data_IF_815936437421
#
_entry.id   IF_815936437421
#
_cell.length_a   1.000
_cell.length_b   1.000
_cell.length_c   1.000
_cell.angle_alpha   90.00
_cell.angle_beta   90.00
_cell.angle_gamma   90.00
#
_symmetry.space_group_name_H-M   'P 1'
#
loop_
_entity.id
_entity.type
_entity.pdbx_description
1 polymer ?
#
# COMPACT_ATOMS: atom_id res chain seq x y z
N UNK A 1 -35.72 -14.68 40.48
CA UNK A 1 -36.20 -15.00 39.19
C UNK A 1 -35.97 -14.82 37.86
N UNK A 2 -34.69 -15.49 37.49
CA UNK A 2 -33.73 -14.64 36.16
C UNK A 2 -34.23 -15.23 35.44
N UNK A 3 -34.25 -13.65 34.09
CA UNK A 3 -34.37 -13.84 32.98
C UNK A 3 -33.53 -13.57 31.98
N UNK A 4 -32.36 -14.37 31.49
CA UNK A 4 -31.45 -13.68 30.97
C UNK A 4 -32.12 -13.91 28.88
N UNK A 5 -32.58 -12.61 28.23
CA UNK A 5 -32.40 -13.02 26.82
C UNK A 5 -31.28 -12.71 26.32
N UNK A 6 -30.96 -13.94 25.92
CA UNK A 6 -29.49 -14.11 24.36
C UNK A 6 -30.07 -13.79 23.20
N UNK A 7 -29.48 -12.22 22.56
CA UNK A 7 -29.85 -11.45 21.23
C UNK A 7 -29.03 -12.41 20.16
N UNK A 8 -29.35 -13.41 19.81
CA UNK A 8 -28.79 -13.55 18.04
C UNK A 8 -28.78 -12.86 17.47
N UNK A 9 -27.39 -12.27 17.05
CA UNK A 9 -27.08 -11.24 15.72
C UNK A 9 -27.55 -12.70 14.39
N UNK A 10 -28.57 -13.02 13.88
CA UNK A 10 -28.25 -13.92 12.38
C UNK A 10 -28.94 -12.50 11.48
N UNK A 11 -28.05 -12.41 10.35
CA UNK A 11 -28.60 -11.20 9.41
C UNK A 11 -27.52 -11.47 8.44
N UNK A 12 -28.00 -11.91 6.74
CA UNK A 12 -27.80 -12.44 6.26
C UNK A 12 -26.73 -11.35 5.34
N UNK A 13 -25.21 -11.27 5.24
CA UNK A 13 -24.91 -10.49 4.32
C UNK A 13 -25.50 -11.54 2.64
N UNK A 14 -26.11 -11.09 1.66
CA UNK A 14 -26.00 -10.74 0.46
C UNK A 14 -24.92 -10.49 -0.16
N UNK A 15 -23.96 -11.05 -0.98
CA UNK A 15 -22.89 -11.15 -1.34
C UNK A 15 -23.59 -10.37 -3.02
N UNK A 16 -23.44 -9.01 -3.05
CA UNK A 16 -23.82 -8.92 -5.21
C UNK A 16 -22.36 -8.87 -5.86
N UNK A 17 -22.11 -9.82 -6.15
CA UNK A 17 -20.69 -10.40 -7.40
C UNK A 17 -21.26 -9.64 -8.38
N UNK A 18 -21.20 -8.71 -8.92
CA UNK A 18 -20.98 -8.42 -10.27
C UNK A 18 -20.33 -7.33 -10.69
N UNK A 19 -19.64 -8.44 -11.76
CA UNK A 19 -18.65 -8.21 -12.54
C UNK A 19 -18.22 -7.01 -13.16
N UNK A 20 -17.60 -5.65 -12.74
CA UNK A 20 -17.34 -4.69 -12.61
C UNK A 20 -15.84 -4.93 -13.67
N UNK A 21 -15.25 -5.86 -13.99
CA UNK A 21 -13.80 -6.08 -13.74
C UNK A 21 -13.24 -6.17 -15.20
N UNK A 22 -14.41 -6.81 -16.01
CA UNK A 22 -14.50 -7.04 -17.70
C UNK A 22 -13.65 -6.24 -18.04
N UNK A 23 -14.46 -4.70 -18.39
CA UNK A 23 -14.33 -3.39 -18.43
C UNK A 23 -12.54 -2.64 -18.38
N UNK A 24 -12.24 -3.26 -17.42
CA UNK A 24 -10.73 -2.49 -16.94
C UNK A 24 -9.48 -2.78 -17.96
N UNK A 25 -9.32 -4.12 -18.92
CA UNK A 25 -8.69 -4.78 -19.40
C UNK A 25 -8.70 -4.14 -20.91
N UNK A 26 -9.84 -4.08 -21.05
CA UNK A 26 -10.13 -3.23 -22.14
C UNK A 26 -9.74 -2.19 -22.67
N UNK A 27 -9.14 -1.28 -21.86
CA UNK A 27 -8.77 -0.09 -22.02
C UNK A 27 -7.31 0.16 -21.45
N UNK A 28 -6.94 -0.46 -21.14
CA UNK A 28 -5.66 -1.12 -20.66
C UNK A 28 -4.35 -1.95 -21.92
N UNK A 29 -5.99 -2.81 -22.81
CA UNK A 29 -5.32 -3.07 -24.28
C UNK A 29 -4.81 -2.05 -25.39
N UNK A 30 -4.71 -0.85 -25.30
CA UNK A 30 -4.02 0.42 -25.68
C UNK A 30 -3.12 0.93 -25.48
N UNK A 31 -2.48 0.58 -24.19
CA UNK A 31 -1.29 1.34 -23.53
C UNK A 31 -0.31 0.06 -23.67
N UNK A 32 -0.84 -1.22 -23.87
CA UNK A 32 0.46 -2.14 -23.35
C UNK A 32 1.55 -2.26 -24.87
N UNK A 33 0.90 -1.38 -26.17
CA UNK A 33 1.25 -1.73 -27.41
C UNK A 33 2.61 -0.24 -27.62
N UNK A 34 3.19 0.22 -26.90
CA UNK A 34 4.67 1.00 -26.94
C UNK A 34 5.31 0.87 -26.09
N UNK A 35 6.22 0.70 -26.83
CA UNK A 35 7.93 0.18 -26.78
C UNK A 35 8.68 -0.49 -25.26
N UNK A 36 9.36 -1.15 -25.49
CA UNK A 36 9.68 -1.83 -24.31
C UNK A 36 11.48 -2.15 -24.37
N UNK A 37 12.02 -1.10 -23.83
CA UNK A 37 13.55 -1.32 -23.66
C UNK A 37 14.26 -1.64 -22.58
N UNK A 38 14.16 -3.53 -23.22
CA UNK A 38 14.78 -4.49 -22.72
C UNK A 38 15.40 -5.45 -23.19
N UNK A 39 16.94 -5.58 -23.71
CA UNK A 39 17.66 -6.69 -24.56
C UNK A 39 16.47 -7.44 -25.17
N UNK A 40 16.65 -8.26 -23.89
CA UNK A 40 16.02 -10.01 -24.07
C UNK A 40 14.58 -9.81 -24.45
N UNK A 41 13.71 -9.00 -23.90
CA UNK A 41 12.01 -8.77 -24.16
C UNK A 41 12.25 -8.19 -25.85
N UNK A 42 13.22 -7.22 -26.06
CA UNK A 42 13.14 -6.56 -27.26
C UNK A 42 13.01 -7.54 -28.37
N UNK A 43 13.86 -8.89 -27.97
CA UNK A 43 14.01 -10.15 -28.78
C UNK A 43 12.47 -10.74 -28.95
N UNK A 44 11.97 -10.82 -28.30
CA UNK A 44 10.88 -11.70 -27.85
C UNK A 44 9.51 -10.69 -28.52
N UNK A 45 9.76 -9.27 -28.53
CA UNK A 45 8.71 -8.30 -29.09
C UNK A 45 8.62 -8.36 -30.57
N UNK A 46 9.24 -8.82 -31.63
CA UNK A 46 9.81 -8.82 -32.48
C UNK A 46 8.86 -9.76 -33.54
N UNK A 47 8.56 -10.96 -33.00
CA UNK A 47 7.42 -11.81 -32.85
C UNK A 47 5.75 -11.31 -32.93
N UNK A 48 5.42 -10.44 -33.78
CA UNK A 48 3.72 -9.99 -33.51
C UNK A 48 3.08 -11.01 -34.68
N UNK A 49 2.81 -12.12 -34.02
CA UNK A 49 1.47 -12.88 -34.39
C UNK A 49 -0.04 -11.90 -34.34
N UNK A 50 -0.47 -11.45 -35.31
CA UNK A 50 -2.17 -10.78 -35.40
C UNK A 50 -1.78 -9.19 -34.21
N UNK A 51 -0.66 -8.49 -34.14
CA UNK A 51 -0.50 -7.61 -33.29
C UNK A 51 -0.42 -7.69 -32.00
N UNK A 52 -0.38 -8.48 -31.29
CA UNK A 52 -0.01 -8.64 -29.83
C UNK A 52 0.77 -9.80 -29.44
N UNK A 53 1.90 -9.32 -29.10
CA UNK A 53 3.15 -9.91 -28.54
C UNK A 53 2.94 -11.48 -28.02
N UNK A 54 3.60 -12.52 -28.19
CA UNK A 54 3.75 -13.76 -27.34
C UNK A 54 3.33 -14.05 -25.94
N UNK A 55 4.07 -13.10 -24.87
CA UNK A 55 4.25 -12.91 -23.82
C UNK A 55 2.63 -12.49 -23.33
N UNK A 56 2.03 -11.46 -23.96
CA UNK A 56 0.69 -11.05 -23.82
C UNK A 56 -0.46 -11.99 -23.67
N UNK A 57 -0.34 -12.66 -25.00
CA UNK A 57 -1.10 -14.21 -25.35
C UNK A 57 -0.88 -15.13 -24.00
N UNK A 58 0.29 -14.83 -23.91
CA UNK A 58 0.64 -16.34 -22.43
C UNK A 58 -0.08 -15.48 -21.04
N UNK A 59 0.29 -14.22 -20.88
CA UNK A 59 -0.41 -13.67 -19.78
C UNK A 59 -1.68 -13.46 -19.64
N UNK A 60 -2.77 -13.19 -20.97
CA UNK A 60 -3.86 -13.84 -20.93
C UNK A 60 -4.21 -15.04 -20.59
N UNK A 61 -4.12 -15.37 -21.50
CA UNK A 61 -4.15 -17.31 -21.28
C UNK A 61 -4.22 -17.94 -19.66
N UNK A 62 -2.91 -17.55 -19.13
CA UNK A 62 -2.59 -17.71 -17.50
C UNK A 62 -3.81 -16.67 -16.47
N UNK A 63 -3.85 -16.02 -17.04
CA UNK A 63 -5.17 -15.12 -15.49
C UNK A 63 -6.52 -15.64 -15.96
N UNK A 64 -7.15 -16.38 -17.59
CA UNK A 64 -8.37 -16.94 -17.71
C UNK A 64 -8.40 -18.41 -16.38
N UNK A 65 -7.36 -19.30 -16.54
CA UNK A 65 -7.03 -20.00 -15.98
C UNK A 65 -6.83 -19.78 -14.10
N UNK A 66 -6.22 -18.77 -14.01
CA UNK A 66 -6.34 -18.61 -12.20
C UNK A 66 -7.23 -18.24 -12.05
N UNK A 67 -8.13 -17.58 -12.88
CA UNK A 67 -9.22 -16.84 -12.19
C UNK A 67 -10.52 -18.24 -11.91
N UNK A 68 -10.32 -19.29 -13.01
CA UNK A 68 -11.12 -20.60 -12.76
C UNK A 68 -10.71 -21.76 -11.42
N UNK A 69 -8.93 -20.92 -11.32
CA UNK A 69 -8.75 -22.39 -9.58
C UNK A 69 -9.67 -21.88 -8.68
N UNK A 70 -10.33 -22.54 -8.15
CA UNK A 70 -10.49 -22.80 -6.44
C UNK A 70 -9.00 -22.16 -5.64
N UNK A 71 -9.93 -21.11 -5.09
CA UNK A 71 -9.22 -20.80 -4.03
C UNK A 71 -8.06 -21.50 -2.57
N UNK A 72 -8.60 -22.66 -2.61
CA UNK A 72 -7.55 -24.14 -2.06
C UNK A 72 -6.66 -24.39 -3.01
N UNK A 73 -6.90 -24.60 -4.39
CA UNK A 73 -5.87 -24.61 -5.41
C UNK A 73 -4.66 -23.51 -5.55
N UNK A 74 -5.22 -22.33 -5.32
CA UNK A 74 -3.93 -21.17 -5.59
C UNK A 74 -3.58 -20.70 -4.44
N UNK A 75 -3.45 -21.69 -3.37
CA UNK A 75 -2.52 -21.70 -2.07
C UNK A 75 -1.53 -23.30 -2.14
N UNK A 76 -1.96 -23.75 -2.81
CA UNK A 76 -0.82 -24.37 -2.84
C UNK A 76 0.39 -24.03 -3.30
N UNK A 77 1.58 -25.02 -2.24
CA UNK A 77 2.43 -24.23 -2.72
C UNK A 77 3.30 -24.00 -4.34
N UNK A 78 3.48 -25.13 -5.04
CA UNK A 78 4.00 -24.95 -6.47
C UNK A 78 2.93 -23.77 -7.35
N UNK A 79 1.91 -23.45 -7.02
CA UNK A 79 0.76 -23.17 -7.73
C UNK A 79 0.91 -21.66 -7.36
N UNK A 80 1.19 -21.20 -5.91
CA UNK A 80 1.86 -20.07 -5.59
C UNK A 80 3.32 -19.71 -5.90
N UNK A 81 4.37 -20.31 -6.43
CA UNK A 81 5.09 -20.27 -6.65
C UNK A 81 5.29 -19.97 -7.72
N UNK A 82 4.30 -20.44 -8.84
CA UNK A 82 4.25 -20.03 -10.39
C UNK A 82 3.18 -18.81 -10.26
N UNK A 83 2.83 -18.39 -9.44
CA UNK A 83 1.74 -17.36 -9.28
C UNK A 83 2.53 -16.21 -8.92
N UNK A 84 4.24 -16.30 -8.09
CA UNK A 84 4.74 -15.61 -8.10
C UNK A 84 6.02 -15.16 -9.50
N UNK A 85 6.24 -16.42 -9.68
CA UNK A 85 6.83 -16.27 -11.49
C UNK A 85 6.02 -15.29 -12.34
N UNK A 86 4.90 -15.72 -12.34
CA UNK A 86 3.83 -14.41 -13.23
C UNK A 86 3.59 -13.53 -13.17
N UNK A 87 4.02 -12.93 -11.76
CA UNK A 87 3.76 -11.43 -11.36
C UNK A 87 5.34 -11.01 -11.38
N UNK A 88 6.28 -11.94 -10.85
CA UNK A 88 7.52 -10.99 -11.71
C UNK A 88 7.49 -10.84 -13.15
N UNK A 89 6.92 -11.19 -14.18
CA UNK A 89 7.14 -11.64 -15.51
C UNK A 89 5.94 -9.79 -15.52
N UNK A 90 4.61 -9.99 -15.01
CA UNK A 90 4.12 -8.56 -15.39
C UNK A 90 4.66 -7.38 -14.58
N UNK A 91 5.44 -7.61 -13.65
CA UNK A 91 6.39 -6.36 -12.97
C UNK A 91 7.37 -6.10 -14.24
N UNK A 92 8.27 -7.11 -14.61
CA UNK A 92 8.64 -6.30 -15.96
C UNK A 92 8.46 -5.54 -17.13
N UNK A 93 7.03 -5.83 -17.04
CA UNK A 93 6.13 -5.22 -17.98
C UNK A 93 5.70 -3.78 -17.52
N UNK A 94 5.69 -3.79 -16.26
CA UNK A 94 4.96 -2.22 -15.88
C UNK A 94 6.02 -1.25 -16.12
N UNK A 95 5.39 -0.13 -16.86
CA UNK A 95 5.41 1.05 -16.91
C UNK A 95 5.00 2.01 -15.75
N UNK A 96 5.74 3.21 -15.11
CA UNK A 96 6.17 4.19 -14.18
C UNK A 96 4.50 4.66 -15.73
N UNK A 97 3.31 5.02 -14.75
CA UNK A 97 2.04 5.36 -14.85
C UNK A 97 1.63 6.13 -13.81
N UNK A 98 1.23 7.55 -14.13
CA UNK A 98 0.09 8.06 -12.88
C UNK A 98 -1.24 7.22 -12.89
N UNK A 99 -1.75 6.84 -12.03
CA UNK A 99 -3.38 6.26 -11.68
C UNK A 99 -3.58 6.73 -10.24
N UNK A 100 -4.41 7.26 -10.17
CA UNK A 100 -4.95 8.18 -9.49
C UNK A 100 -6.16 7.80 -8.56
N UNK A 101 -6.62 6.11 -8.99
CA UNK A 101 -7.66 5.56 -8.04
C UNK A 101 -7.36 4.87 -6.57
N UNK A 102 -8.42 5.61 -6.28
CA UNK A 102 -8.63 6.08 -4.66
C UNK A 102 -9.92 5.90 -3.63
N UNK A 103 -9.98 5.57 -2.37
CA UNK A 103 -10.93 5.92 -1.90
C UNK A 103 -10.82 5.98 -0.33
N UNK A 104 -11.83 6.57 0.32
CA UNK A 104 -12.11 6.60 1.48
C UNK A 104 -12.00 5.02 2.39
N UNK A 105 -11.18 5.57 2.92
CA UNK A 105 -11.21 4.22 4.26
C UNK A 105 -10.43 2.92 3.41
N UNK A 106 -9.76 3.16 3.04
CA UNK A 106 -9.61 2.19 1.92
C UNK A 106 -8.71 0.92 2.60
N UNK A 107 -7.72 1.19 3.51
CA UNK A 107 -7.57 -0.33 4.93
C UNK A 107 -7.73 0.95 5.97
N UNK A 108 -9.10 -0.12 7.00
CA UNK A 108 -9.17 0.22 7.83
C UNK A 108 -8.34 -0.15 9.18
N UNK A 109 -7.72 -1.25 8.77
CA UNK A 109 -7.06 -1.98 9.79
C UNK A 109 -5.42 -1.01 9.92
N UNK A 110 -5.06 -0.31 8.81
CA UNK A 110 -3.86 0.59 8.62
C UNK A 110 -3.86 1.62 9.53
N UNK A 111 -5.63 2.54 9.08
CA UNK A 111 -5.97 3.46 9.59
C UNK A 111 -5.80 3.59 11.74
N UNK A 112 -6.63 2.41 11.86
CA UNK A 112 -6.45 1.95 13.24
C UNK A 112 -5.01 1.85 13.72
N UNK A 113 -4.48 1.61 13.30
CA UNK A 113 -3.05 1.22 13.36
C UNK A 113 -2.32 2.74 13.47
N UNK A 114 -2.45 3.63 12.73
CA UNK A 114 -2.10 5.02 12.64
C UNK A 114 -2.35 5.89 13.79
N UNK A 115 -3.98 5.62 14.14
CA UNK A 115 -4.40 6.27 15.42
C UNK A 115 -4.21 5.41 16.76
N UNK A 116 -3.94 3.91 16.94
CA UNK A 116 -3.24 3.57 18.18
C UNK A 116 -1.85 4.27 18.10
N UNK A 117 -0.93 4.64 17.14
CA UNK A 117 0.22 5.25 17.36
C UNK A 117 0.13 6.34 17.93
N UNK A 118 -1.01 7.09 17.20
CA UNK A 118 -0.99 8.76 17.92
C UNK A 118 -1.84 8.37 19.23
N UNK A 119 -2.06 7.60 19.34
CA UNK A 119 -2.31 7.69 21.18
C UNK A 119 -1.13 7.55 22.07
N UNK A 120 -0.63 7.26 21.59
CA UNK A 120 1.13 7.14 22.14
C UNK A 120 1.68 8.53 22.29
N UNK A 121 1.31 9.58 21.66
CA UNK A 121 1.39 11.22 21.42
C UNK A 121 0.91 11.43 22.76
N UNK A 122 2.30 12.69 23.63
CA UNK A 122 1.36 13.57 24.73
C UNK A 122 0.17 14.25 24.65
N UNK A 123 -0.94 14.37 25.21
CA UNK A 123 -1.78 15.25 25.56
C UNK A 123 -1.25 16.59 24.68
N UNK A 124 -2.60 16.97 23.91
CA UNK A 124 -1.89 18.33 23.22
C UNK A 124 -1.21 18.66 22.59
N UNK A 125 -0.02 17.60 21.87
CA UNK A 125 1.02 17.45 21.57
C UNK A 125 1.07 17.62 19.72
N UNK A 126 2.09 17.96 19.13
CA UNK A 126 2.12 18.00 17.49
C UNK A 126 2.35 16.69 16.85
N UNK A 127 1.60 15.98 15.88
CA UNK A 127 1.51 14.80 15.33
C UNK A 127 1.51 15.43 13.65
N UNK A 128 3.27 15.59 13.18
CA UNK A 128 3.50 15.69 12.03
C UNK A 128 3.27 14.09 11.26
N UNK A 129 2.72 14.09 10.02
CA UNK A 129 2.43 13.39 8.88
C UNK A 129 2.56 13.84 7.79
N UNK A 130 3.40 13.14 7.13
CA UNK A 130 3.29 13.50 5.33
C UNK A 130 2.80 12.31 4.44
N UNK A 131 2.50 12.63 3.47
CA UNK A 131 1.45 11.53 3.21
C UNK A 131 1.91 11.73 1.24
N UNK A 132 3.00 10.74 0.64
CA UNK A 132 3.12 10.81 -0.55
C UNK A 132 2.40 10.37 -1.53
N UNK A 133 2.34 10.75 -2.68
CA UNK A 133 1.42 10.00 -3.51
C UNK A 133 -0.24 10.26 -3.00
N UNK A 134 -0.80 11.62 -2.48
CA UNK A 134 -1.94 11.61 -2.14
C UNK A 134 -3.06 11.54 -3.10
N UNK A 135 -2.97 11.85 -3.96
CA UNK A 135 -3.62 11.42 -5.01
C UNK A 135 -4.73 12.58 -4.85
N UNK A 136 -6.14 12.41 -5.49
CA UNK A 136 -7.37 13.29 -5.22
C UNK A 136 -7.59 13.26 -3.51
N UNK A 137 -6.70 13.09 -2.65
CA UNK A 137 -7.03 13.43 -1.21
C UNK A 137 -7.32 12.50 -0.25
N UNK A 138 -8.13 11.47 -0.59
CA UNK A 138 -8.82 10.48 0.53
C UNK A 138 -8.27 10.02 1.28
N UNK A 139 -6.96 9.16 1.17
CA UNK A 139 -6.56 8.82 1.91
C UNK A 139 -6.22 10.07 2.74
N UNK A 140 -5.83 11.38 2.99
CA UNK A 140 -5.30 12.07 3.41
C UNK A 140 -6.27 12.51 4.56
N UNK A 141 -7.96 12.54 4.03
CA UNK A 141 -9.03 13.17 4.49
C UNK A 141 -9.16 11.75 5.88
N UNK A 142 -9.17 10.67 5.05
CA UNK A 142 -9.83 9.32 5.81
C UNK A 142 -8.45 9.35 7.24
N UNK A 143 -7.27 9.58 6.99
CA UNK A 143 -6.10 9.56 8.78
C UNK A 143 -6.72 10.68 9.15
N UNK A 144 -7.09 12.05 8.46
CA UNK A 144 -7.49 13.03 9.34
C UNK A 144 -8.82 12.82 10.29
N UNK A 145 -9.73 11.97 9.78
CA UNK A 145 -10.64 11.61 9.99
C UNK A 145 -10.46 10.25 11.50
N UNK A 146 -9.58 9.64 11.29
CA UNK A 146 -9.13 8.32 11.91
C UNK A 146 -8.33 9.08 13.39
N UNK A 147 -7.43 10.20 13.19
CA UNK A 147 -6.71 10.74 14.53
C UNK A 147 -7.78 11.10 14.81
N UNK A 148 -8.48 12.59 14.23
CA UNK A 148 -9.11 13.85 14.51
C UNK A 148 -10.19 13.45 15.42
N UNK A 149 -10.48 12.21 15.19
CA UNK A 149 -12.32 11.66 15.68
C UNK A 149 -11.84 11.06 17.51
N UNK A 150 -10.69 10.61 17.57
CA UNK A 150 -9.99 10.02 18.70
C UNK A 150 -9.45 10.74 19.25
N UNK A 151 -8.56 11.88 18.40
CA UNK A 151 -7.47 12.45 19.45
C UNK A 151 -8.05 13.83 19.08
N UNK A 152 -8.97 14.74 19.44
CA UNK A 152 -9.37 15.85 18.91
C UNK A 152 -8.23 16.92 19.52
N UNK A 153 -7.78 16.11 20.87
CA UNK A 153 -6.45 17.09 21.48
C UNK A 153 -4.74 17.33 20.57
N UNK A 154 -4.77 16.46 19.53
CA UNK A 154 -3.70 16.47 19.34
C UNK A 154 -4.05 17.75 17.81
N UNK A 155 -2.74 18.14 17.84
CA UNK A 155 -2.73 19.35 16.56
C UNK A 155 -1.95 18.68 15.36
N UNK A 156 -2.91 18.05 14.81
CA UNK A 156 -2.32 16.99 13.65
C UNK A 156 -2.07 18.28 12.36
N UNK A 157 -0.29 17.81 11.94
CA UNK A 157 -0.17 19.28 10.96
C UNK A 157 -0.40 17.93 9.22
N UNK A 158 -0.18 17.96 8.43
CA UNK A 158 0.19 16.94 7.42
C UNK A 158 0.16 17.51 6.10
N UNK A 159 1.20 17.41 5.86
CA UNK A 159 1.84 17.34 4.51
C UNK A 159 1.27 16.14 3.60
N UNK A 160 0.83 16.56 2.20
CA UNK A 160 0.20 16.06 1.44
C UNK A 160 1.02 16.27 0.07
N UNK A 161 1.35 15.61 -0.49
CA UNK A 161 2.18 15.70 -1.45
C UNK A 161 2.29 14.41 -3.16
N UNK A 162 1.99 15.38 -4.08
CA UNK A 162 1.62 14.78 -5.06
C UNK A 162 2.48 15.27 -6.52
N UNK A 163 3.07 14.49 -7.65
CA UNK A 163 3.59 14.88 -9.08
C UNK A 163 2.67 16.14 -9.63
N UNK A 164 1.36 15.92 -9.55
CA UNK A 164 0.06 16.51 -10.55
C UNK A 164 -0.10 17.44 -9.48
N UNK A 165 -0.05 18.89 -10.02
CA UNK A 165 -0.81 20.41 -9.63
C UNK A 165 -2.16 19.92 -9.57
N UNK A 166 -2.47 19.60 -10.72
CA UNK A 166 -4.04 19.43 -10.92
C UNK A 166 -4.78 18.65 -10.10
N UNK A 167 -3.85 17.22 -9.59
CA UNK A 167 -4.54 16.45 -8.79
C UNK A 167 -4.74 17.31 -7.43
N UNK A 168 -3.68 17.97 -7.11
CA UNK A 168 -3.06 18.55 -5.95
C UNK A 168 -4.64 19.72 -5.52
N UNK A 169 -4.72 20.43 -6.39
CA UNK A 169 -5.47 21.50 -6.45
C UNK A 169 -7.15 20.63 -6.06
N UNK A 170 -7.16 19.43 -7.11
CA UNK A 170 -8.48 18.88 -6.92
C UNK A 170 -9.06 18.56 -5.35
N UNK A 171 -7.61 17.54 -5.06
CA UNK A 171 -7.63 17.64 -2.94
C UNK A 171 -8.35 18.49 -2.25
N UNK A 172 -7.16 19.88 -2.29
CA UNK A 172 -7.63 20.75 -1.71
C UNK A 172 -8.77 20.73 -1.74
N UNK A 173 -9.38 21.10 -3.20
CA UNK A 173 -10.90 21.97 -3.20
C UNK A 173 -11.77 20.61 -2.23
N UNK A 174 -11.67 20.16 -2.17
CA UNK A 174 -11.95 18.37 -0.82
C UNK A 174 -13.61 18.49 -1.35
N UNK A 175 -14.30 18.29 -2.68
CA UNK A 175 -15.27 18.20 -3.30
C UNK A 175 -15.41 16.90 -4.25
N UNK A 176 -15.96 16.36 -3.90
CA UNK A 176 -16.35 15.05 -4.60
C UNK A 176 -18.04 14.68 -4.94
N UNK A 177 -18.13 14.20 -5.82
CA UNK A 177 -19.40 14.07 -6.63
C UNK A 177 -19.64 12.57 -7.27
N UNK A 178 -20.62 12.11 -7.94
CA UNK A 178 -20.54 10.66 -8.21
C UNK A 178 -19.96 10.53 -9.69
N UNK A 179 -19.28 11.39 -10.79
CA UNK A 179 -18.57 11.47 -11.83
C UNK A 179 -16.93 11.40 -11.14
N UNK A 180 -16.71 11.74 -9.58
CA UNK A 180 -15.72 11.63 -9.40
C UNK A 180 -14.97 10.16 -9.67
N UNK A 181 -16.30 9.26 -9.80
CA UNK A 181 -15.47 7.87 -10.06
C UNK A 181 -14.89 7.85 -11.21
N UNK A 182 -15.01 8.41 -12.51
CA UNK A 182 -14.64 8.65 -13.50
C UNK A 182 -13.23 8.39 -13.65
N UNK A 183 -12.70 9.19 -12.40
CA UNK A 183 -11.54 9.55 -12.35
C UNK A 183 -10.98 8.08 -11.76
N UNK A 184 -11.36 7.59 -10.87
CA UNK A 184 -11.13 6.59 -9.74
C UNK A 184 -11.46 5.01 -10.36
N UNK A 185 -12.57 4.66 -11.24
CA UNK A 185 -13.21 3.39 -12.10
C UNK A 185 -14.14 3.14 -10.56
N UNK A 186 -14.12 3.39 -9.17
CA UNK A 186 -14.94 2.59 -8.31
C UNK A 186 -15.32 4.33 -7.47
N UNK A 187 -16.91 3.82 -7.13
CA UNK A 187 -17.00 4.70 -6.04
C UNK A 187 -16.34 5.46 -5.11
N UNK A 188 -15.62 6.27 -5.30
CA UNK A 188 -14.87 6.72 -3.73
C UNK A 188 -15.30 6.52 -2.34
N UNK A 189 -16.99 6.38 -2.24
CA UNK A 189 -17.59 6.27 -0.63
C UNK A 189 -17.81 5.14 -0.65
N UNK A 190 -17.77 3.78 -1.76
CA UNK A 190 -17.97 2.15 -1.57
C UNK A 190 -17.69 1.76 -0.43
N UNK A 191 -16.86 2.22 0.56
CA UNK A 191 -16.62 2.07 1.85
C UNK A 191 -16.95 2.82 3.20
N UNK A 192 -17.63 3.22 2.44
CA UNK A 192 -18.19 4.71 4.10
C UNK A 192 -19.39 3.85 4.20
N UNK A 193 -20.22 3.85 5.51
CA UNK A 193 -21.13 4.05 5.73
C UNK A 193 -21.85 5.19 6.02
N UNK A 194 -22.99 5.42 5.94
CA UNK A 194 -23.84 6.54 5.82
C UNK A 194 -23.44 7.41 6.92
N UNK A 195 -23.13 6.97 8.15
CA UNK A 195 -22.88 7.78 9.30
C UNK A 195 -21.32 8.67 8.74
N UNK A 196 -20.15 7.54 8.64
CA UNK A 196 -19.04 8.23 7.99
C UNK A 196 -19.37 9.37 7.21
N UNK A 197 -20.08 8.69 6.47
CA UNK A 197 -20.33 10.03 5.57
C UNK A 197 -20.93 11.57 5.89
N UNK A 198 -21.79 11.60 6.85
CA UNK A 198 -22.15 12.35 7.58
C UNK A 198 -21.38 12.72 8.53
N UNK A 199 -20.21 12.07 9.12
CA UNK A 199 -19.32 12.59 9.97
C UNK A 199 -18.13 13.83 8.79
N UNK A 200 -17.65 13.20 7.59
CA UNK A 200 -16.56 13.69 6.60
C UNK A 200 -17.23 14.52 5.70
N UNK A 201 -18.43 14.49 5.89
CA UNK A 201 -18.53 15.58 4.50
C UNK A 201 -19.91 15.98 5.19
N UNK A 202 -20.74 17.62 4.34
CA UNK A 202 -21.22 18.22 4.24
C UNK A 202 -21.92 18.39 2.70
N UNK A 203 -23.71 17.75 2.92
CA UNK A 203 -24.27 17.42 1.49
C UNK A 203 -24.67 18.54 0.24
N UNK A 204 -24.34 19.11 -0.84
CA UNK A 204 -25.28 19.69 -1.35
C UNK A 204 -25.59 19.25 -2.54
N UNK A 205 -27.11 18.78 -3.01
CA UNK A 205 -27.40 17.77 -4.00
C UNK A 205 -26.40 16.45 -3.94
N UNK A 206 -25.68 16.16 -4.48
CA UNK A 206 -25.35 14.81 -5.53
C UNK A 206 -23.45 15.62 -5.01
N UNK A 207 -22.96 16.72 -4.27
CA UNK A 207 -21.56 16.88 -3.96
C UNK A 207 -21.43 16.88 -2.53
N UNK A 208 -20.41 16.21 -2.44
CA UNK A 208 -19.94 15.57 -0.81
C UNK A 208 -18.48 17.14 -0.74
N UNK A 209 -18.93 17.72 -0.01
CA UNK A 209 -17.71 18.66 0.55
C UNK A 209 -17.04 18.11 1.87
N UNK A 210 -15.69 17.82 1.98
CA UNK A 210 -14.95 17.46 2.98
C UNK A 210 -15.66 18.65 4.14
N UNK A 211 -15.46 18.07 5.42
CA UNK A 211 -16.05 19.23 6.32
C UNK A 211 -14.46 20.05 6.85
N UNK A 212 -14.84 21.59 7.56
CA UNK A 212 -14.15 22.21 7.47
C UNK A 212 -12.68 21.83 8.70
N UNK A 213 -13.48 20.98 9.35
CA UNK A 213 -12.16 20.51 11.14
C UNK A 213 -11.94 19.31 10.17
N UNK A 214 -11.98 18.59 9.18
CA UNK A 214 -10.98 18.15 8.56
C UNK A 214 -10.14 18.40 7.32
N UNK A 215 -10.08 19.66 7.28
CA UNK A 215 -9.36 20.69 6.12
C UNK A 215 -8.40 21.17 6.64
N UNK A 216 -8.33 21.29 7.94
CA UNK A 216 -7.40 22.32 8.83
C UNK A 216 -5.77 21.29 9.16
N UNK A 217 -4.43 22.25 9.08
CA UNK A 217 -3.63 22.28 9.13
C UNK A 217 -2.69 21.15 8.33
N UNK A 218 -3.44 20.90 6.46
CA UNK A 218 -3.42 20.36 5.57
C UNK A 218 -2.34 21.11 4.55
N UNK A 219 -0.92 21.03 4.17
CA UNK A 219 -0.79 21.88 3.58
C UNK A 219 -0.30 20.81 2.24
N UNK A 220 -0.96 21.78 0.82
CA UNK A 220 -0.73 20.72 -0.44
C UNK A 220 0.33 20.97 -0.76
N UNK A 221 1.39 20.00 -1.02
CA UNK A 221 2.65 20.38 -1.82
C UNK A 221 3.03 19.33 -3.14
N UNK A 222 3.46 20.30 -4.57
CA UNK A 222 3.64 19.50 -5.82
C UNK A 222 4.87 19.08 -4.83
N UNK A 223 5.78 17.63 -5.18
CA UNK A 223 6.59 16.91 -5.20
C UNK A 223 6.89 15.69 -6.16
N UNK A 224 8.18 15.06 -6.14
CA UNK A 224 8.44 13.62 -6.15
C UNK A 224 8.86 13.14 -4.95
N UNK A 225 8.55 12.14 -4.32
CA UNK A 225 9.15 11.02 -3.59
C UNK A 225 10.47 10.63 -3.43
N UNK A 226 10.14 10.76 -4.85
CA UNK A 226 11.84 10.08 -5.35
C UNK A 226 12.90 11.43 -5.46
N UNK A 227 12.54 12.45 -5.21
CA UNK A 227 13.48 13.51 -5.12
C UNK A 227 14.54 13.46 -3.80
N UNK A 228 15.45 14.00 -3.38
CA UNK A 228 16.11 13.71 -2.31
C UNK A 228 16.09 15.21 -1.26
N UNK A 229 15.52 16.02 -2.17
CA UNK A 229 15.47 17.61 -1.75
C UNK A 229 13.75 17.28 -0.87
N UNK A 230 13.20 16.50 -1.21
CA UNK A 230 12.05 16.55 -0.38
C UNK A 230 12.05 16.85 0.93
N UNK A 231 13.39 16.07 1.57
CA UNK A 231 13.51 16.06 2.68
C UNK A 231 13.83 17.25 3.51
N UNK A 232 14.31 18.24 2.56
CA UNK A 232 14.66 19.68 3.03
C UNK A 232 13.30 20.58 3.41
N UNK A 233 12.82 20.14 2.09
CA UNK A 233 11.36 20.71 2.50
C UNK A 233 10.14 20.84 3.46
N UNK A 234 10.18 19.20 3.57
CA UNK A 234 8.74 18.68 4.60
C UNK A 234 9.66 18.90 6.11
N UNK A 235 10.83 18.27 6.25
CA UNK A 235 11.91 18.46 7.62
C UNK A 235 10.81 16.92 8.40
N UNK A 236 11.23 16.34 9.47
CA UNK A 236 11.15 15.41 10.19
C UNK A 236 9.66 15.20 10.51
N UNK A 237 9.07 14.32 9.92
CA UNK A 237 7.76 13.62 10.19
C UNK A 237 7.26 12.24 11.51
N UNK A 238 6.60 11.99 12.14
CA UNK A 238 6.52 11.33 13.24
C UNK A 238 5.46 10.07 12.25
N UNK A 239 5.12 10.43 11.11
CA UNK A 239 4.21 9.56 10.28
C UNK A 239 4.53 9.92 8.92
N UNK A 240 4.94 8.78 7.96
CA UNK A 240 5.37 8.75 6.34
C UNK A 240 4.21 7.71 6.14
N UNK A 241 3.30 8.42 5.15
CA UNK A 241 2.39 7.05 4.55
C UNK A 241 3.11 7.48 2.82
N UNK A 242 3.40 5.88 2.44
CA UNK A 242 3.27 5.76 0.86
C UNK A 242 2.43 4.73 0.25
N UNK A 243 1.50 5.14 0.11
CA UNK A 243 0.55 4.23 -0.23
C UNK A 243 0.40 3.97 -1.80
N UNK A 244 0.30 2.73 -2.66
CA UNK A 244 0.07 2.08 -3.98
C UNK A 244 0.81 3.29 -4.86
N UNK A 245 2.00 3.92 -4.74
CA UNK A 245 2.54 4.28 -6.12
C UNK A 245 3.93 3.98 -6.32
N UNK A 246 4.65 3.27 -5.61
CA UNK A 246 5.75 2.88 -5.25
C UNK A 246 5.33 1.00 -6.40
N UNK A 247 4.49 0.78 -6.59
CA UNK A 247 4.15 0.01 -7.02
C UNK A 247 3.84 0.07 -9.44
N UNK A 248 4.07 1.20 -9.31
CA UNK A 248 4.63 2.23 -10.88
C UNK A 248 5.98 2.59 -11.30
N UNK A 249 6.87 2.03 -10.50
CA UNK A 249 8.12 1.93 -10.70
C UNK A 249 8.74 0.94 -10.85
N UNK A 250 9.90 1.15 -11.24
CA UNK A 250 10.75 0.17 -11.93
C UNK A 250 11.43 0.00 -10.25
N UNK A 251 11.74 -1.37 -10.37
CA UNK A 251 12.53 -1.94 -8.78
C UNK A 251 13.20 -1.01 -8.20
N UNK A 252 14.10 -1.01 -9.03
CA UNK A 252 15.79 0.24 -8.43
C UNK A 252 15.14 1.05 -8.19
N UNK A 253 14.16 2.39 -8.63
CA UNK A 253 13.43 3.10 -8.86
C UNK A 253 12.86 3.19 -7.24
N UNK A 254 11.99 2.09 -7.01
CA UNK A 254 11.18 2.30 -5.64
C UNK A 254 11.85 1.72 -4.55
N UNK A 255 13.32 1.20 -4.85
CA UNK A 255 14.33 1.00 -3.93
C UNK A 255 15.05 2.31 -3.53
N UNK A 256 15.06 3.37 -4.88
CA UNK A 256 15.79 4.83 -4.41
C UNK A 256 14.79 5.26 -3.66
N UNK A 257 13.22 5.52 -4.17
CA UNK A 257 12.50 6.13 -3.33
C UNK A 257 11.95 5.63 -1.92
N UNK A 258 12.05 4.38 -1.76
CA UNK A 258 12.07 4.19 -0.09
C UNK A 258 13.34 4.61 0.79
N UNK A 259 14.48 4.41 0.12
CA UNK A 259 14.91 4.87 0.51
C UNK A 259 15.15 6.64 0.94
N UNK A 260 14.70 7.15 0.43
CA UNK A 260 14.33 9.08 0.57
C UNK A 260 13.35 8.80 1.40
N UNK A 261 12.13 8.37 1.14
CA UNK A 261 11.33 8.38 2.43
C UNK A 261 11.48 7.68 3.68
N UNK A 262 12.23 6.93 4.02
CA UNK A 262 13.17 6.69 5.25
C UNK A 262 13.70 7.73 5.49
N UNK A 263 14.89 9.06 4.93
CA UNK A 263 14.70 9.91 5.17
C UNK A 263 13.81 11.11 6.22
N UNK A 264 12.66 11.13 5.50
CA UNK A 264 11.41 12.11 5.78
C UNK A 264 11.33 11.31 7.52
N UNK A 265 11.37 10.37 8.20
CA UNK A 265 11.01 9.84 9.02
C UNK A 265 11.60 10.38 10.35
N UNK A 266 11.26 11.51 11.35
CA UNK A 266 12.04 11.61 12.63
C UNK A 266 12.67 10.36 13.22
N UNK A 267 13.47 10.52 14.38
CA UNK A 267 13.78 9.38 15.19
C UNK A 267 13.09 8.68 16.23
N UNK A 268 12.24 7.75 15.83
CA UNK A 268 11.04 7.11 16.57
C UNK A 268 10.21 6.79 15.72
N UNK A 269 10.30 7.42 15.02
CA UNK A 269 9.19 7.61 13.78
C UNK A 269 8.67 6.21 13.36
N UNK A 270 7.39 6.10 12.33
CA UNK A 270 7.13 5.41 11.60
C UNK A 270 6.87 5.97 9.94
N UNK A 271 6.90 4.73 9.57
CA UNK A 271 6.48 4.95 8.28
C UNK A 271 5.66 3.49 7.25
N UNK A 272 4.80 4.29 7.01
CA UNK A 272 3.40 3.25 6.44
C UNK A 272 4.25 3.04 4.62
N UNK A 273 4.01 1.36 4.12
CA UNK A 273 4.32 1.55 3.19
C UNK A 273 3.62 -0.03 2.45
N UNK A 274 2.88 0.76 1.32
CA UNK A 274 1.60 -0.67 0.48
C UNK A 274 2.32 -0.32 -0.61
N UNK A 275 1.30 -1.21 -1.84
CA UNK A 275 1.43 -1.46 -3.10
C UNK A 275 3.02 -1.13 -3.40
N UNK A 276 3.95 -2.25 -3.24
CA UNK A 276 5.03 -1.73 -3.36
C UNK A 276 5.83 -3.32 -3.61
N UNK A 277 6.56 -3.55 -4.59
CA UNK A 277 7.52 -4.97 -4.59
C UNK A 277 7.81 -5.66 -3.45
N UNK A 278 7.75 -6.85 -2.97
CA UNK A 278 7.86 -7.22 -1.21
C UNK A 278 9.02 -7.85 -1.14
N UNK A 279 9.90 -8.16 -2.25
CA UNK A 279 11.51 -8.06 -2.15
C UNK A 279 11.73 -6.86 -2.19
N UNK A 280 11.58 -5.74 -3.00
CA UNK A 280 12.26 -4.24 -2.52
C UNK A 280 11.85 -3.47 -1.22
N UNK A 281 10.85 -4.05 -0.49
CA UNK A 281 10.43 -3.29 0.61
C UNK A 281 11.14 -4.43 1.25
N UNK A 282 11.36 -6.07 1.62
CA UNK A 282 12.04 -6.71 2.28
C UNK A 282 13.36 -6.19 2.88
N UNK A 283 13.69 -6.20 1.29
CA UNK A 283 15.73 -5.57 1.54
C UNK A 283 15.72 -4.05 2.04
N UNK A 284 15.07 -3.50 1.51
CA UNK A 284 15.16 -2.04 2.02
C UNK A 284 15.04 -2.01 3.56
N UNK A 285 14.00 -2.88 3.84
CA UNK A 285 13.69 -2.45 5.63
C UNK A 285 14.88 -3.30 6.22
N UNK A 286 15.22 -4.64 5.81
CA UNK A 286 16.73 -5.20 6.23
C UNK A 286 17.74 -4.48 6.14
N UNK A 287 18.06 -3.96 4.92
CA UNK A 287 19.00 -2.88 4.79
C UNK A 287 19.20 -1.73 5.84
N UNK A 288 17.94 -1.14 6.08
CA UNK A 288 17.89 0.01 6.68
C UNK A 288 17.79 -0.11 8.35
N UNK A 289 17.36 -1.40 8.53
CA UNK A 289 17.44 -1.86 10.05
C UNK A 289 15.76 -1.29 10.15
N UNK A 290 14.83 -1.42 9.69
CA UNK A 290 13.81 -0.90 10.07
C UNK A 290 13.08 -1.89 10.90
N UNK A 291 11.97 -1.64 12.03
CA UNK A 291 11.88 -2.40 12.85
C UNK A 291 10.03 -3.14 12.38
N UNK A 292 9.83 -4.09 11.87
CA UNK A 292 8.34 -4.20 11.55
C UNK A 292 7.67 -3.87 12.76
N UNK A 293 6.88 -3.18 12.87
CA UNK A 293 4.72 -3.27 13.51
C UNK A 293 4.09 -4.87 13.12
N UNK A 294 4.14 -5.31 13.99
CA UNK A 294 3.65 -6.86 14.08
C UNK A 294 1.99 -6.87 14.60
N UNK A 295 1.81 -5.25 15.40
CA UNK A 295 0.13 -4.88 15.39
C UNK A 295 -0.73 -5.13 13.88
N UNK A 296 -1.87 -5.44 14.12
CA UNK A 296 -2.53 -5.37 12.66
C UNK A 296 -2.10 -6.14 12.04
N UNK A 297 -0.93 -6.47 11.48
CA UNK A 297 -0.02 -6.59 10.65
C UNK A 297 -0.75 -7.54 9.40
N UNK A 298 -1.16 -8.59 9.92
CA UNK A 298 -2.14 -9.48 8.98
C UNK A 298 -3.71 -9.20 8.46
N UNK A 299 -4.28 -7.92 9.26
CA UNK A 299 -5.51 -7.68 9.07
C UNK A 299 -4.81 -6.44 8.19
N UNK A 300 -3.81 -5.56 8.37
CA UNK A 300 -3.53 -4.98 7.24
C UNK A 300 -3.35 -5.70 5.55
N UNK A 301 -2.62 -6.24 6.19
CA UNK A 301 -2.38 -7.31 4.72
C UNK A 301 -3.38 -7.64 4.05
N UNK A 302 -4.66 -8.24 4.60
CA UNK A 302 -5.52 -8.88 4.29
C UNK A 302 -6.43 -7.78 4.32
N UNK A 303 -6.38 -6.49 4.56
CA UNK A 303 -8.01 -5.46 4.52
C UNK A 303 -8.16 -5.11 3.48
N UNK A 304 -7.65 -5.52 2.44
CA UNK A 304 -8.31 -5.49 1.03
C UNK A 304 -8.20 -6.19 0.09
N UNK A 305 -9.59 -7.14 0.45
CA UNK A 305 -9.52 -9.18 0.27
C UNK A 305 -9.89 -8.78 -1.66
N UNK A 306 -10.67 -7.61 -1.78
CA UNK A 306 -11.19 -7.75 -3.34
C UNK A 306 -9.77 -7.15 -4.46
N UNK A 307 -8.66 -6.91 -3.90
CA UNK A 307 -7.62 -6.60 -4.34
C UNK A 307 -6.75 -7.45 -4.24
N UNK A 308 -6.68 -8.41 -3.32
CA UNK A 308 -5.79 -9.43 -3.64
C UNK A 308 -6.51 -10.70 -4.43
N UNK A 309 -7.96 -10.35 -4.99
CA UNK A 309 -8.18 -11.68 -5.73
C UNK A 309 -7.78 -11.39 -7.24
N UNK A 310 -7.02 -10.30 -7.53
CA UNK A 310 -6.29 -9.98 -8.84
C UNK A 310 -4.45 -10.26 -8.99
N UNK A 311 -4.34 -10.87 -7.49
CA UNK A 311 -2.89 -11.10 -7.36
C UNK A 311 -2.79 -12.72 -8.30
N UNK A 312 -1.69 -12.40 -9.22
CA UNK A 312 -0.63 -12.15 -9.52
C UNK A 312 -0.65 -10.80 -10.22
N UNK A 313 -1.38 -10.26 -11.12
CA UNK A 313 -1.94 -9.62 -11.85
C UNK A 313 -2.29 -8.03 -12.00
N UNK A 314 -2.59 -7.67 -10.71
CA UNK A 314 -2.85 -5.77 -10.48
C UNK A 314 -2.38 -5.40 -9.30
N UNK A 315 -1.90 -6.49 -7.90
CA UNK A 315 -1.81 -5.53 -7.26
C UNK A 315 -0.31 -6.32 -6.64
N UNK A 316 0.23 -5.08 -6.59
CA UNK A 316 2.17 -5.26 -6.53
C UNK A 316 1.96 -4.98 -4.41
N UNK A 317 2.50 -6.35 -4.44
CA UNK A 317 2.68 -6.68 -2.79
C UNK A 317 1.81 -6.95 -1.83
N UNK A 318 0.68 -7.91 -2.28
CA UNK A 318 -0.50 -8.64 -2.08
C UNK A 318 -0.22 -10.47 -2.16
N UNK A 319 1.30 -10.98 -2.62
CA UNK A 319 0.85 -11.98 -2.31
C UNK A 319 0.34 -12.87 -1.25
N UNK A 320 -0.23 -14.31 -1.20
CA UNK A 320 -0.81 -14.45 0.17
C UNK A 320 0.59 -14.96 1.07
N UNK A 321 -0.36 -14.61 2.24
CA UNK A 321 1.06 -14.30 3.20
C UNK A 321 1.37 -16.03 3.78
N UNK A 322 2.69 -16.53 4.00
CA UNK A 322 3.47 -17.36 3.84
C UNK A 322 4.54 -17.28 5.29
N UNK A 323 3.64 -17.54 6.89
CA UNK A 323 4.53 -17.80 7.77
C UNK A 323 5.59 -18.65 8.26
N UNK A 324 5.81 -19.34 6.99
CA UNK A 324 6.70 -20.48 7.01
C UNK A 324 8.39 -19.97 6.40
N UNK A 325 8.62 -18.62 6.45
CA UNK A 325 9.52 -17.60 5.40
C UNK A 325 9.85 -16.94 7.13
N UNK A 326 11.49 -17.43 7.07
CA UNK A 326 12.01 -16.36 8.09
C UNK A 326 11.84 -15.24 8.28
N UNK A 327 11.42 -14.58 6.92
CA UNK A 327 11.70 -12.94 7.22
C UNK A 327 9.97 -12.48 7.03
N UNK A 328 9.01 -13.22 7.28
CA UNK A 328 7.61 -12.99 7.38
C UNK A 328 7.44 -12.17 7.78
N UNK A 329 7.99 -11.61 9.30
CA UNK A 329 7.56 -10.64 9.99
C UNK A 329 7.79 -9.34 8.95
N UNK A 330 8.91 -8.73 8.36
CA UNK A 330 9.43 -7.67 7.64
C UNK A 330 8.55 -7.68 6.26
N UNK A 331 8.95 -9.03 5.96
CA UNK A 331 8.15 -9.28 4.36
C UNK A 331 6.75 -8.44 4.08
N UNK A 332 5.69 -9.33 5.23
CA UNK A 332 4.10 -8.79 5.29
C UNK A 332 4.22 -7.24 6.03
N UNK A 333 4.89 -7.21 6.30
CA UNK A 333 4.55 -5.30 7.50
C UNK A 333 4.16 -4.51 6.67
N UNK A 334 3.11 -3.55 6.91
CA UNK A 334 3.20 -2.20 5.92
C UNK A 334 3.26 -1.29 6.96
N UNK A 335 3.92 -1.11 7.96
CA UNK A 335 4.28 -0.09 8.65
C UNK A 335 5.54 -0.56 9.64
N UNK A 336 6.48 -0.22 9.51
CA UNK A 336 7.82 0.31 10.49
C UNK A 336 8.27 1.02 11.09
N UNK A 337 8.86 0.87 12.47
CA UNK A 337 9.51 1.99 13.02
C UNK A 337 11.02 2.34 12.55
N UNK A 338 11.22 3.20 12.51
CA UNK A 338 12.59 3.82 12.23
C UNK A 338 13.20 4.52 13.69
N UNK A 339 14.61 2.98 13.83
CA UNK A 339 15.17 3.43 14.58
C UNK A 339 16.06 4.67 14.76
N UNK A 340 16.05 5.00 16.11
CA UNK A 340 17.04 6.31 16.22
C UNK A 340 18.93 5.87 15.70
N UNK A 341 18.95 7.41 14.61
CA UNK A 341 20.34 6.65 14.29
C UNK A 341 21.42 7.18 15.04
N UNK A 342 21.33 6.60 16.80
CA UNK A 342 22.40 7.34 18.13
C UNK A 342 22.06 5.66 18.85
N UNK A 343 21.52 5.11 18.28
CA UNK A 343 21.22 3.66 19.40
C UNK A 343 22.55 2.97 18.80
N UNK A 344 23.78 3.36 19.63
CA UNK A 344 24.45 2.12 19.09
C UNK A 344 24.13 0.60 18.89
N UNK A 345 25.11 -0.30 17.74
CA UNK A 345 24.78 -1.35 17.80
C UNK A 345 25.18 -2.34 18.94
N UNK A 346 24.44 -2.50 19.74
CA UNK A 346 24.59 -4.01 20.62
C UNK A 346 23.77 -4.54 20.48
N UNK A 347 23.51 -5.33 19.14
CA UNK A 347 22.87 -6.75 19.16
C UNK A 347 23.68 -7.38 18.68
N UNK A 348 24.54 -8.81 18.89
CA UNK A 348 25.08 -9.51 18.78
C UNK A 348 24.18 -10.23 17.50
N UNK A 349 24.90 -10.13 16.20
CA UNK A 349 24.58 -10.38 14.94
C UNK A 349 25.11 -12.08 15.29
N UNK A 350 23.91 -12.99 15.24
CA UNK A 350 23.78 -14.68 15.52
C UNK A 350 24.23 -14.57 14.07
N UNK A 351 25.76 -14.55 13.52
CA UNK A 351 26.47 -15.22 12.74
C UNK A 351 28.13 -15.57 13.47
N UNK A 352 28.07 -17.09 14.26
CA UNK A 352 29.22 -17.09 14.66
C UNK A 352 28.46 -18.56 15.49
N UNK A 353 27.91 -19.65 15.04
CA UNK A 353 28.25 -21.10 15.33
C UNK A 353 28.27 -21.80 14.11
N UNK A 354 29.35 -22.27 12.99
CA UNK A 354 30.02 -22.87 12.64
C UNK A 354 31.60 -22.23 12.32
N UNK A 355 32.32 -22.52 13.35
CA UNK A 355 33.73 -23.28 13.42
C UNK A 355 34.18 -23.93 14.97
N UNK A 356 33.46 -25.11 15.65
CA UNK A 356 34.20 -25.55 16.25
C UNK A 356 33.85 -27.23 15.97
N UNK A 357 34.39 -27.12 14.74
CA UNK A 357 34.43 -29.30 14.47
C UNK A 357 35.53 -29.17 13.81
N UNK A 358 36.63 -29.25 14.82
CA UNK A 358 37.98 -29.93 13.89
C UNK A 358 39.09 -29.78 14.40
N UNK A 359 39.36 -30.89 15.67
CA UNK A 359 40.48 -31.22 16.27
C UNK A 359 40.18 -31.81 17.42
N UNK A 360 39.74 -33.01 17.31
CA UNK A 360 39.89 -34.17 18.26
C UNK A 360 41.20 -34.75 17.01
N UNK A 361 42.57 -34.57 17.54
CA UNK A 361 43.58 -35.77 17.48
C UNK A 361 43.82 -36.93 18.21
N UNK A 362 43.71 -38.05 18.30
CA UNK A 362 43.81 -39.43 19.00
C UNK A 362 45.25 -39.46 19.02
N UNK A 363 45.49 -40.07 20.35
CA UNK A 363 46.76 -40.62 20.58
C UNK A 363 46.75 -41.37 21.96
N UNK A 364 47.05 -42.36 21.68
CA UNK A 364 47.01 -43.56 22.15
C UNK A 364 45.38 -44.31 23.37
#
# INVERSE_FOLDING_TARGET
>A
MSGLLSVRATGPYRFFQQSSHSRWWSRRESVLNSDVSHPILAKAARFQVLGKSPATFYLRLNKRIWERLPSRVRNLYPVRSYGAWLYALVCLRAKRQQFFGTFFLRNRPALELMRRLADQKPRGSTLRIAVLGCSIGAEVYSILWSIRSARPDLKVLLDAVDISKEILSFAEKGIYAPETSQMVNASIFERLSETEKAEMFDWEGDQAKVKSWLREGITWQLGDAADPELTNTLGPQDMVVASNFLCHMARTDSERCLRNIARLVGPGGYVFVSGVDLDVRTKTALDLGWEPIRELMVEIHDGDRSVRADWPWEWWGLEPLNRKRQDWQTRYAAAFRIGNPERPENTPTVHAVSKIAGKIKLTQ
#
